data_IF_409735805518
#
_entry.id   IF_409735805518
#
_cell.length_a   1.000
_cell.length_b   1.000
_cell.length_c   1.000
_cell.angle_alpha   90.00
_cell.angle_beta   90.00
_cell.angle_gamma   90.00
#
_symmetry.space_group_name_H-M   'P 1'
#
loop_
_entity.id
_entity.type
_entity.pdbx_description
1 polymer ?
#
# COMPACT_ATOMS: atom_id res chain seq x y z
N UNK A 1 -4.28 16.32 -31.19
CA UNK A 1 -5.53 15.76 -30.35
C UNK A 1 -6.62 16.31 -30.19
N UNK A 2 -7.39 15.94 -30.30
CA UNK A 2 -8.81 16.59 -30.61
C UNK A 2 -10.03 16.10 -29.95
N UNK A 3 -9.82 15.32 -29.24
CA UNK A 3 -11.13 14.77 -28.22
C UNK A 3 -10.54 14.88 -26.57
N UNK A 4 -11.82 16.26 -25.96
CA UNK A 4 -11.13 16.61 -24.58
C UNK A 4 -11.45 15.27 -23.56
N UNK A 5 -10.88 15.58 -22.71
CA UNK A 5 -11.35 14.06 -21.74
C UNK A 5 -11.82 14.77 -20.62
N UNK A 6 -12.46 14.16 -19.29
CA UNK A 6 -13.34 14.80 -18.37
C UNK A 6 -12.37 13.63 -17.06
N UNK A 7 -11.71 14.60 -16.22
CA UNK A 7 -10.88 14.39 -15.01
C UNK A 7 -11.87 13.54 -14.10
N UNK A 8 -13.10 14.04 -13.73
CA UNK A 8 -14.76 13.67 -12.76
C UNK A 8 -14.59 12.29 -12.68
N UNK A 9 -14.50 11.65 -14.03
CA UNK A 9 -14.93 10.56 -14.18
C UNK A 9 -13.86 9.45 -14.60
N UNK A 10 -12.28 10.19 -14.65
CA UNK A 10 -11.11 9.35 -14.87
C UNK A 10 -10.58 8.64 -13.71
N UNK A 11 -10.35 7.12 -14.25
CA UNK A 11 -9.62 6.41 -12.90
C UNK A 11 -8.59 7.48 -12.11
N UNK A 12 -8.11 7.42 -13.53
CA UNK A 12 -6.14 7.93 -13.37
C UNK A 12 -6.65 9.21 -12.28
N UNK A 13 -7.22 10.23 -12.19
CA UNK A 13 -7.30 11.16 -11.57
C UNK A 13 -7.45 10.82 -9.99
N UNK A 14 -7.94 9.95 -9.52
CA UNK A 14 -7.93 9.32 -8.22
C UNK A 14 -6.42 9.16 -7.43
N UNK A 15 -5.60 8.82 -8.90
CA UNK A 15 -4.20 8.93 -8.33
C UNK A 15 -3.25 9.80 -8.79
N UNK A 16 -3.55 10.88 -9.28
CA UNK A 16 -3.22 12.70 -8.96
C UNK A 16 -3.08 13.32 -7.85
N UNK A 17 -4.67 13.19 -7.27
CA UNK A 17 -5.09 13.35 -5.92
C UNK A 17 -3.85 12.75 -4.60
N UNK A 18 -3.50 11.68 -5.02
CA UNK A 18 -2.42 10.88 -3.99
C UNK A 18 -0.71 11.63 -4.36
N UNK A 19 -0.92 11.22 -5.83
CA UNK A 19 0.89 11.36 -6.41
C UNK A 19 1.41 12.65 -6.82
N UNK A 20 0.85 13.91 -6.97
CA UNK A 20 0.87 15.07 -7.92
C UNK A 20 0.63 16.15 -6.86
N UNK A 21 1.44 16.79 -7.13
CA UNK A 21 1.68 18.39 -6.49
C UNK A 21 0.16 18.79 -7.41
N UNK A 22 -0.12 20.26 -6.76
CA UNK A 22 -0.89 20.99 -7.40
C UNK A 22 -0.74 21.44 -9.16
N UNK A 23 0.90 21.96 -8.50
CA UNK A 23 1.27 22.48 -10.23
C UNK A 23 0.88 20.97 -11.56
N UNK A 24 1.30 20.21 -11.04
CA UNK A 24 1.09 18.75 -12.00
C UNK A 24 -0.36 18.83 -12.37
N UNK A 25 -1.01 18.61 -11.11
CA UNK A 25 -3.35 18.38 -11.28
C UNK A 25 -3.30 19.69 -11.84
N UNK A 26 -3.33 20.94 -12.02
CA UNK A 26 -3.54 21.89 -12.69
C UNK A 26 -3.29 21.63 -14.01
N UNK A 27 -1.88 21.17 -14.15
CA UNK A 27 -1.21 21.02 -15.57
C UNK A 27 -2.24 19.49 -16.52
N UNK A 28 -2.19 18.70 -15.79
CA UNK A 28 -3.47 17.96 -16.03
C UNK A 28 -5.03 18.39 -16.11
N UNK A 29 -6.17 18.76 -15.38
CA UNK A 29 -7.21 19.45 -15.63
C UNK A 29 -7.05 20.17 -16.76
N UNK A 30 -5.94 20.98 -16.87
CA UNK A 30 -5.99 22.09 -18.43
C UNK A 30 -5.71 21.06 -19.42
N UNK A 31 -4.63 20.39 -19.70
CA UNK A 31 -4.24 19.37 -20.81
C UNK A 31 -5.34 18.67 -21.42
N UNK A 32 -5.87 17.91 -20.46
CA UNK A 32 -6.83 16.64 -20.31
C UNK A 32 -8.18 16.98 -21.02
N UNK A 33 -8.57 18.75 -20.49
CA UNK A 33 -10.14 18.83 -21.07
C UNK A 33 -10.07 19.91 -22.21
N UNK A 34 -8.88 19.94 -22.49
CA UNK A 34 -8.76 21.21 -23.83
C UNK A 34 -8.05 20.08 -24.92
N UNK A 35 -7.76 18.44 -24.79
CA UNK A 35 -7.26 17.70 -25.57
C UNK A 35 -5.63 18.59 -25.91
N UNK A 36 -5.14 19.08 -25.51
CA UNK A 36 -4.00 19.75 -24.54
C UNK A 36 -2.67 18.41 -25.01
N UNK A 37 -2.85 17.26 -23.60
CA UNK A 37 -1.95 16.30 -23.69
C UNK A 37 -2.30 14.93 -23.87
N UNK A 38 -2.03 13.89 -24.15
CA UNK A 38 -2.53 12.67 -24.21
C UNK A 38 -2.75 11.69 -23.04
N UNK A 39 -3.79 10.84 -22.32
CA UNK A 39 -3.77 9.71 -21.73
C UNK A 39 -2.35 9.64 -21.32
N UNK A 40 -1.36 8.85 -21.93
CA UNK A 40 0.03 8.58 -21.23
C UNK A 40 0.57 9.89 -21.26
N UNK A 41 0.99 10.73 -21.64
CA UNK A 41 1.52 12.24 -20.78
C UNK A 41 0.81 12.31 -19.78
N UNK A 42 -0.34 12.39 -19.29
CA UNK A 42 -1.34 12.76 -18.31
C UNK A 42 -0.63 11.40 -17.08
N UNK A 43 -0.77 10.26 -17.53
CA UNK A 43 -0.15 9.11 -16.85
C UNK A 43 1.06 9.09 -16.03
N UNK A 44 2.34 9.67 -16.93
CA UNK A 44 3.46 9.92 -17.26
C UNK A 44 4.02 10.21 -15.51
N UNK A 45 3.46 11.34 -15.12
CA UNK A 45 4.00 11.81 -13.78
C UNK A 45 3.75 11.17 -12.54
N UNK A 46 2.35 10.20 -12.45
CA UNK A 46 2.23 9.12 -11.62
C UNK A 46 2.85 7.63 -11.49
N UNK A 47 3.14 7.62 -13.09
CA UNK A 47 3.95 6.29 -13.02
C UNK A 47 5.43 6.18 -12.11
N UNK A 48 5.96 7.91 -12.52
CA UNK A 48 6.96 8.12 -12.24
C UNK A 48 7.23 8.12 -10.75
N UNK A 49 5.80 9.05 -9.57
CA UNK A 49 5.58 8.63 -8.36
C UNK A 49 5.50 7.57 -7.86
N UNK A 50 5.05 6.77 -8.29
CA UNK A 50 3.83 5.05 -7.78
C UNK A 50 5.54 4.60 -8.04
N UNK A 51 6.39 4.43 -9.02
CA UNK A 51 7.91 3.71 -9.03
C UNK A 51 8.79 4.53 -8.52
N UNK A 52 8.97 5.84 -7.96
CA UNK A 52 10.16 5.66 -6.73
C UNK A 52 9.36 5.67 -5.74
N UNK A 53 8.00 5.34 -5.13
CA UNK A 53 7.61 5.22 -3.80
C UNK A 53 8.03 3.17 -3.68
N UNK A 54 7.38 2.55 -4.84
CA UNK A 54 7.45 1.18 -4.83
C UNK A 54 9.18 0.73 -4.89
N UNK A 55 9.91 1.65 -5.39
CA UNK A 55 11.36 1.06 -5.44
C UNK A 55 12.10 0.62 -4.18
N UNK A 56 12.00 1.51 -2.81
CA UNK A 56 12.75 0.93 -2.07
C UNK A 56 11.68 -0.31 -1.00
N UNK A 57 10.49 -0.35 -1.60
CA UNK A 57 9.38 -1.65 -1.02
C UNK A 57 10.38 -2.90 -1.88
N UNK A 58 10.39 -2.99 -3.25
CA UNK A 58 10.94 -4.05 -4.04
C UNK A 58 12.28 -4.78 -3.66
N UNK A 59 13.38 -3.33 -3.41
CA UNK A 59 14.73 -3.48 -2.93
C UNK A 59 14.62 -4.25 -1.36
N UNK A 60 13.77 -3.98 -0.25
CA UNK A 60 13.62 -4.54 0.37
C UNK A 60 12.98 -6.09 0.60
N UNK A 61 11.94 -6.64 -0.41
CA UNK A 61 11.20 -7.36 -0.89
C UNK A 61 12.35 -8.82 -1.60
N UNK A 62 13.14 -7.99 -2.38
CA UNK A 62 14.45 -8.99 -3.13
C UNK A 62 14.69 -9.70 -2.20
N UNK A 63 15.36 -8.60 -0.64
CA UNK A 63 16.58 -10.07 0.57
C UNK A 63 15.40 -11.22 0.74
N UNK A 64 14.40 -11.05 1.30
CA UNK A 64 13.18 -12.10 1.48
C UNK A 64 12.65 -12.77 0.76
N UNK A 65 12.85 -12.64 -0.30
CA UNK A 65 12.45 -13.56 -1.87
C UNK A 65 13.97 -14.36 -2.10
N UNK A 66 15.23 -13.89 -1.73
CA UNK A 66 16.45 -14.42 -1.80
C UNK A 66 16.25 -16.05 -0.88
N UNK A 67 15.89 -15.27 0.48
CA UNK A 67 16.31 -15.97 1.66
C UNK A 67 14.49 -16.04 2.06
N UNK A 68 13.81 -17.05 1.71
CA UNK A 68 12.21 -17.31 2.19
C UNK A 68 12.32 -17.85 3.73
N UNK A 69 13.23 -18.71 4.57
CA UNK A 69 13.48 -18.84 5.53
C UNK A 69 13.26 -17.63 6.68
N UNK A 70 13.96 -16.71 6.14
CA UNK A 70 14.05 -15.62 6.84
C UNK A 70 12.12 -15.12 7.65
N UNK A 71 11.21 -15.15 6.06
CA UNK A 71 10.06 -14.73 6.62
C UNK A 71 9.21 -15.74 7.63
N UNK A 72 9.61 -17.16 7.37
CA UNK A 72 9.33 -17.94 8.84
C UNK A 72 9.95 -18.06 9.54
N UNK A 73 10.54 -17.37 9.78
CA UNK A 73 11.18 -17.51 11.22
C UNK A 73 10.91 -16.12 12.08
N UNK A 74 10.52 -15.28 11.21
CA UNK A 74 9.63 -13.84 11.30
C UNK A 74 8.40 -14.15 12.06
N UNK A 75 7.52 -14.88 11.03
CA UNK A 75 6.27 -15.50 11.46
C UNK A 75 6.41 -16.52 12.73
N UNK A 76 7.08 -17.47 13.05
CA UNK A 76 6.83 -18.22 14.01
C UNK A 76 7.27 -17.46 15.31
N UNK A 77 8.61 -16.70 15.23
CA UNK A 77 8.85 -15.66 16.37
C UNK A 77 7.20 -14.72 17.10
N UNK A 78 6.78 -14.24 15.95
CA UNK A 78 5.43 -13.23 16.06
C UNK A 78 4.51 -14.50 16.84
N UNK A 79 4.23 -15.58 16.23
CA UNK A 79 3.41 -16.63 16.95
C UNK A 79 3.90 -16.88 18.19
N UNK A 80 5.34 -17.39 18.57
CA UNK A 80 5.60 -17.57 19.96
C UNK A 80 5.52 -16.61 21.21
N UNK A 81 5.46 -15.07 20.47
CA UNK A 81 5.39 -14.16 21.63
C UNK A 81 3.43 -13.62 21.40
N UNK A 82 2.85 -14.28 20.62
CA UNK A 82 1.53 -14.08 20.90
C UNK A 82 0.88 -15.53 21.23
N UNK A 83 1.23 -16.84 21.50
CA UNK A 83 1.12 -17.33 22.06
C UNK A 83 1.43 -17.44 23.89
N UNK A 84 2.26 -16.79 23.85
CA UNK A 84 2.60 -16.19 25.53
C UNK A 84 1.92 -15.35 26.04
N UNK A 85 1.18 -14.71 25.38
CA UNK A 85 0.21 -13.09 25.80
C UNK A 85 -1.44 -13.90 25.60
N UNK A 86 -1.40 -14.86 24.89
CA UNK A 86 -2.41 -15.97 24.88
C UNK A 86 -2.58 -16.60 25.74
N UNK A 87 -1.53 -17.75 26.71
CA UNK A 87 -1.77 -18.41 27.91
C UNK A 87 -2.03 -17.48 29.25
N UNK A 88 -1.46 -16.54 29.19
CA UNK A 88 -1.76 -15.45 30.55
C UNK A 88 -3.26 -15.44 30.70
N UNK A 89 -3.94 -14.43 28.98
CA UNK A 89 -4.93 -14.20 29.07
C UNK A 89 -5.94 -15.76 29.62
N UNK A 90 -5.35 -16.59 28.90
CA UNK A 90 -6.44 -17.97 29.25
C UNK A 90 -6.13 -18.42 30.31
N UNK A 91 -5.16 -18.84 30.90
CA UNK A 91 -5.01 -18.48 32.83
C UNK A 91 -6.13 -17.57 33.06
N UNK A 92 -6.15 -16.60 32.88
CA UNK A 92 -7.33 -15.08 33.80
C UNK A 92 -8.69 -16.11 33.40
N UNK A 93 -8.63 -15.90 32.23
CA UNK A 93 -10.19 -16.69 31.93
C UNK A 93 -10.51 -17.89 32.30
N UNK A 94 -9.64 -18.81 32.79
CA UNK A 94 -9.66 -20.69 33.40
C UNK A 94 -9.81 -19.46 35.10
N UNK A 95 -9.48 -19.01 35.45
CA UNK A 95 -9.86 -18.70 36.86
C UNK A 95 -11.18 -17.82 37.32
N UNK A 96 -11.44 -16.94 36.03
CA UNK A 96 -12.80 -16.30 36.26
C UNK A 96 -13.96 -17.26 36.06
N UNK A 97 -13.62 -18.42 35.33
CA UNK A 97 -15.05 -19.47 34.77
C UNK A 97 -14.87 -20.22 35.77
N UNK A 98 -13.94 -20.45 36.86
CA UNK A 98 -13.51 -21.62 37.88
C UNK A 98 -13.26 -22.87 37.47
N UNK A 99 -12.43 -23.04 36.45
CA UNK A 99 -11.85 -24.20 36.22
C UNK A 99 -10.84 -24.81 36.04
N UNK A 100 -10.11 -23.59 37.23
CA UNK A 100 -8.69 -24.61 38.13
C UNK A 100 -8.92 -25.21 38.91
N UNK A 101 -8.65 -26.09 38.26
CA UNK A 101 -8.86 -27.41 39.41
C UNK A 101 -7.35 -28.13 39.13
N UNK A 102 -6.84 -28.27 40.47
CA UNK A 102 -5.75 -29.01 40.90
C UNK A 102 -6.06 -30.37 40.82
#
# INVERSE_FOLDING_TARGET
RTDPGNPDVCPVWQFHLVYSDDETRKWVREGCTTAGIGCLDCKQPVIDAVKAELGPIHERAAEYEEDPSTVRNVIEQGCEEARDVARDTLAEVRDAMGLNYK
#
